data_IF_703176630701
#
_entry.id   IF_703176630701
#
_cell.length_a   1.000
_cell.length_b   1.000
_cell.length_c   1.000
_cell.angle_alpha   90.00
_cell.angle_beta   90.00
_cell.angle_gamma   90.00
#
_symmetry.space_group_name_H-M   'P 1'
#
loop_
_entity.id
_entity.type
_entity.pdbx_description
1 polymer ?
#
# COMPACT_ATOMS: atom_id res chain seq x y z
N UNK A 1 -23.56 1.46 14.65
CA UNK A 1 -24.25 2.78 14.06
C UNK A 1 -22.66 3.71 13.12
N UNK A 2 -21.46 3.80 13.68
CA UNK A 2 -20.30 4.04 12.95
C UNK A 2 -19.61 2.91 12.30
N UNK A 3 -19.70 1.63 13.06
CA UNK A 3 -18.65 0.67 12.39
C UNK A 3 -19.30 0.08 11.23
N UNK A 4 -20.66 -0.10 11.50
CA UNK A 4 -21.41 -0.29 10.29
C UNK A 4 -20.95 0.39 8.72
N UNK A 5 -20.68 2.04 9.04
CA UNK A 5 -20.43 2.65 8.08
C UNK A 5 -19.55 2.56 6.94
N UNK A 6 -18.38 2.28 8.21
CA UNK A 6 -16.82 1.66 8.07
C UNK A 6 -16.99 0.34 7.49
N UNK A 7 -17.43 -0.42 7.33
CA UNK A 7 -17.65 -2.06 6.94
C UNK A 7 -18.32 -1.91 5.81
N UNK A 8 -19.13 -0.51 5.27
CA UNK A 8 -19.76 -0.27 4.18
C UNK A 8 -18.32 0.19 2.90
N UNK A 9 -17.50 1.27 3.76
CA UNK A 9 -16.58 1.74 3.02
C UNK A 9 -15.54 0.12 3.00
N UNK A 10 -14.79 -0.31 3.98
CA UNK A 10 -14.34 -1.47 3.53
C UNK A 10 -15.20 -2.40 2.17
N UNK A 11 -15.87 -2.84 2.22
CA UNK A 11 -16.73 -3.88 1.32
C UNK A 11 -16.76 -2.59 -0.13
N UNK A 12 -16.95 -1.27 -0.10
CA UNK A 12 -16.68 -1.07 -1.00
C UNK A 12 -15.06 -1.08 -1.58
N UNK A 13 -14.37 -0.52 -0.90
CA UNK A 13 -12.58 -0.89 -0.84
C UNK A 13 -12.35 -2.56 -1.56
N UNK A 14 -12.87 -2.84 -0.86
CA UNK A 14 -12.66 -4.31 -1.51
C UNK A 14 -13.12 -5.36 -2.32
N UNK A 15 -14.38 -4.75 -2.94
CA UNK A 15 -14.88 -4.66 -4.14
C UNK A 15 -14.40 -3.92 -5.31
N UNK A 16 -13.31 -2.96 -5.03
CA UNK A 16 -12.80 -2.62 -6.38
C UNK A 16 -11.78 -3.17 -6.89
N UNK A 17 -10.96 -4.03 -5.74
CA UNK A 17 -10.29 -5.20 -6.32
C UNK A 17 -10.62 -6.63 -7.30
N UNK A 18 -11.06 -5.78 -8.66
CA UNK A 18 -11.29 -7.03 -9.41
C UNK A 18 -10.36 -6.83 -10.91
N UNK A 19 -10.06 -8.43 -10.58
CA UNK A 19 -8.71 -9.27 -11.44
C UNK A 19 -9.55 -8.64 -13.35
N UNK A 20 -8.29 -7.62 -13.60
CA UNK A 20 -8.84 -7.07 -15.02
C UNK A 20 -9.39 -6.05 -15.04
N UNK A 21 -9.64 -5.54 -13.81
CA UNK A 21 -9.98 -4.39 -13.66
C UNK A 21 -9.60 -3.76 -12.36
N UNK A 22 -8.20 -3.60 -12.71
CA UNK A 22 -7.13 -3.20 -11.30
C UNK A 22 -8.14 -1.66 -11.04
N UNK A 23 -7.91 -1.70 -9.24
CA UNK A 23 -7.84 -0.21 -8.62
C UNK A 23 -6.99 0.42 -8.71
N UNK A 24 -6.58 1.54 -8.91
CA UNK A 24 -5.18 2.11 -9.25
C UNK A 24 -5.36 3.32 -7.93
N UNK A 25 -4.33 3.20 -7.52
CA UNK A 25 -3.71 3.86 -5.86
C UNK A 25 -2.46 4.97 -6.26
N UNK A 26 -2.98 6.15 -6.09
CA UNK A 26 -1.78 7.36 -6.83
C UNK A 26 -0.93 7.78 -5.33
N UNK A 27 -1.07 6.88 -4.29
CA UNK A 27 -0.37 7.11 -2.92
C UNK A 27 -0.17 8.56 -2.27
N UNK A 28 -0.05 8.43 -1.48
CA UNK A 28 -0.28 10.14 -0.76
C UNK A 28 0.29 9.76 0.76
N UNK A 29 1.25 10.67 1.01
CA UNK A 29 2.04 11.03 2.37
C UNK A 29 1.63 11.67 3.38
N UNK A 30 0.69 13.14 2.88
CA UNK A 30 0.77 14.12 4.27
C UNK A 30 -0.44 14.78 3.95
N UNK A 31 -0.95 15.89 4.53
CA UNK A 31 -2.54 16.63 4.25
C UNK A 31 -2.62 17.44 2.79
N UNK A 32 -1.14 18.14 1.99
CA UNK A 32 -1.21 18.38 1.04
C UNK A 32 -1.34 17.56 0.11
N UNK A 33 -0.55 16.32 -0.33
CA UNK A 33 -0.54 15.09 -1.32
C UNK A 33 -1.98 14.70 -1.03
N UNK A 34 -2.72 14.60 -0.08
CA UNK A 34 -3.88 13.94 0.12
C UNK A 34 -5.06 15.08 -0.28
N UNK A 35 -4.92 16.30 0.23
CA UNK A 35 -5.81 17.36 -0.17
C UNK A 35 -6.04 17.89 -2.13
N UNK A 36 -4.53 16.83 -2.74
CA UNK A 36 -4.52 17.12 -4.14
C UNK A 36 -5.40 15.88 -5.02
N UNK A 37 -4.86 15.04 -4.35
CA UNK A 37 -5.28 13.41 -4.84
C UNK A 37 -6.85 13.24 -4.31
N UNK A 38 -7.61 13.52 -3.16
CA UNK A 38 -8.47 13.40 -2.54
C UNK A 38 -10.32 13.22 -3.34
N UNK A 39 -9.87 14.94 -3.83
CA UNK A 39 -10.99 15.19 -4.53
C UNK A 39 -11.25 14.94 -6.13
N UNK A 40 -10.26 13.96 -6.60
CA UNK A 40 -10.35 13.95 -8.00
C UNK A 40 -11.20 13.08 -8.24
N UNK A 41 -12.17 13.35 -9.23
CA UNK A 41 -13.66 12.43 -9.53
C UNK A 41 -12.76 10.58 -9.90
N UNK A 42 -11.11 11.28 -10.53
CA UNK A 42 -10.51 9.83 -11.00
C UNK A 42 -10.45 8.68 -9.63
N UNK A 43 -10.04 9.33 -8.51
CA UNK A 43 -9.43 8.75 -7.17
C UNK A 43 -11.06 8.14 -6.66
N UNK A 44 -11.03 6.59 -6.61
CA UNK A 44 -11.61 6.05 -6.04
C UNK A 44 -11.36 5.54 -4.74
N UNK A 45 -10.30 5.54 -4.27
CA UNK A 45 -9.54 5.19 -3.15
C UNK A 45 -8.30 5.92 -2.62
N UNK A 46 -7.90 6.06 -1.34
CA UNK A 46 -6.51 6.44 -1.29
C UNK A 46 -5.72 5.39 -0.55
N UNK A 47 -4.61 5.48 -0.69
CA UNK A 47 -3.62 4.82 0.20
C UNK A 47 -2.43 5.88 0.52
N UNK A 48 -1.67 5.21 1.60
CA UNK A 48 -0.68 6.04 1.98
C UNK A 48 0.74 5.15 1.75
N UNK A 49 2.18 5.36 1.42
CA UNK A 49 3.33 4.84 1.29
C UNK A 49 4.23 4.90 2.19
N UNK A 50 4.82 4.47 3.03
CA UNK A 50 6.10 4.02 3.91
C UNK A 50 6.83 5.31 3.76
N UNK A 51 7.56 4.61 2.41
CA UNK A 51 8.93 5.54 2.15
C UNK A 51 8.51 7.15 1.96
N UNK A 52 7.09 7.50 1.51
CA UNK A 52 7.00 9.11 1.11
C UNK A 52 6.66 9.61 2.68
N UNK A 53 5.74 9.08 3.66
CA UNK A 53 5.61 9.02 4.91
C UNK A 53 7.00 9.81 5.62
N UNK A 54 7.80 8.76 5.81
CA UNK A 54 9.17 8.77 6.30
C UNK A 54 9.77 9.82 5.72
N UNK A 55 9.95 10.20 4.32
CA UNK A 55 10.80 11.21 3.69
C UNK A 55 10.11 12.72 4.14
N UNK A 56 8.50 12.57 4.49
CA UNK A 56 7.75 13.58 4.74
C UNK A 56 8.01 13.93 6.45
N UNK A 57 8.57 13.01 6.86
CA UNK A 57 9.02 13.24 8.70
C UNK A 57 10.52 13.19 8.79
N UNK A 58 11.19 13.17 7.59
CA UNK A 58 12.70 14.07 7.78
C UNK A 58 13.86 12.31 8.41
N UNK A 59 13.10 11.16 7.98
CA UNK A 59 13.51 10.04 8.14
C UNK A 59 13.90 8.66 7.13
N UNK A 60 14.53 8.00 7.37
CA UNK A 60 14.09 6.92 5.84
C UNK A 60 13.47 6.03 6.45
N UNK A 61 12.88 5.40 5.47
CA UNK A 61 11.62 4.11 5.34
C UNK A 61 12.30 3.24 6.77
N UNK A 62 13.44 2.75 7.04
CA UNK A 62 13.59 1.45 7.96
C UNK A 62 13.38 2.47 9.17
N UNK A 63 13.75 3.69 9.01
CA UNK A 63 13.58 4.47 10.63
C UNK A 63 11.61 4.72 11.02
N UNK A 64 10.80 4.95 9.78
CA UNK A 64 9.61 5.47 10.50
C UNK A 64 9.25 4.52 11.42
N UNK A 65 8.79 5.35 12.61
CA UNK A 65 8.19 4.73 13.57
C UNK A 65 6.92 5.10 13.64
N UNK A 66 5.95 3.40 14.31
CA UNK A 66 4.80 3.77 14.67
C UNK A 66 3.89 4.83 14.70
N UNK A 67 4.62 5.89 15.70
CA UNK A 67 3.75 6.88 16.27
C UNK A 67 3.64 8.11 15.21
N UNK A 68 5.05 7.90 14.16
CA UNK A 68 4.88 8.92 12.21
C UNK A 68 4.68 8.54 11.59
N UNK A 69 4.37 7.28 11.81
CA UNK A 69 3.32 6.95 10.25
C UNK A 69 1.81 6.79 10.89
N UNK A 70 0.83 6.88 11.89
CA UNK A 70 -0.30 6.82 13.03
C UNK A 70 -0.40 8.22 12.57
N UNK A 71 0.56 9.29 12.79
CA UNK A 71 0.85 10.90 13.04
C UNK A 71 -0.12 11.25 11.20
N UNK A 72 0.92 10.97 10.06
CA UNK A 72 0.85 11.10 9.45
C UNK A 72 -0.48 10.56 8.36
N UNK A 73 -1.13 8.99 9.04
CA UNK A 73 -2.22 8.72 8.33
C UNK A 73 -3.66 9.11 9.00
N UNK A 74 -3.68 10.02 10.35
CA UNK A 74 -4.35 10.59 10.57
C UNK A 74 -5.04 11.95 9.84
N UNK A 75 -3.88 12.20 9.56
CA UNK A 75 -3.77 13.87 8.74
C UNK A 75 -4.46 13.48 7.88
N UNK A 76 -4.21 12.48 6.76
CA UNK A 76 -4.83 11.83 5.36
C UNK A 76 -6.03 11.86 5.62
N UNK A 77 -6.29 10.85 6.72
CA UNK A 77 -7.68 10.23 7.08
C UNK A 77 -8.48 11.22 7.18
N UNK A 78 -8.54 12.84 8.04
CA UNK A 78 -8.70 14.02 7.93
C UNK A 78 -9.35 14.97 6.90
N UNK A 79 -8.44 14.78 5.83
CA UNK A 79 -8.47 15.04 4.59
C UNK A 79 -9.59 14.39 3.84
N UNK A 80 -9.52 13.34 3.70
CA UNK A 80 -10.08 12.22 2.53
C UNK A 80 -11.76 12.38 3.33
N UNK A 81 -11.81 12.42 4.98
CA UNK A 81 -13.49 12.61 5.57
C UNK A 81 -13.80 13.42 4.63
N UNK A 82 -13.36 14.39 4.01
CA UNK A 82 -13.91 15.62 3.79
C UNK A 82 -14.12 15.64 2.35
N UNK A 83 -13.79 14.82 1.59
CA UNK A 83 -13.90 14.62 0.35
C UNK A 83 -14.79 13.23 -0.06
N UNK A 84 -15.75 13.03 0.60
CA UNK A 84 -16.74 11.49 0.68
C UNK A 84 -16.26 10.75 1.06
N UNK A 85 -15.56 10.62 2.38
CA UNK A 85 -14.87 9.76 2.71
C UNK A 85 -14.89 8.15 2.08
N UNK A 86 -14.25 8.61 0.54
CA UNK A 86 -13.19 7.82 -0.20
C UNK A 86 -12.56 6.51 0.91
N UNK A 87 -12.58 5.20 0.91
CA UNK A 87 -11.86 4.02 1.18
C UNK A 87 -10.21 4.44 1.01
N UNK A 88 -9.60 4.39 2.36
CA UNK A 88 -8.13 4.63 2.67
C UNK A 88 -7.83 3.40 3.03
N UNK A 89 -6.72 3.17 2.83
CA UNK A 89 -5.69 2.31 2.92
C UNK A 89 -4.49 2.76 3.86
N UNK A 90 -3.83 1.96 4.52
CA UNK A 90 -2.34 2.68 4.94
C UNK A 90 -0.94 1.60 4.85
N UNK A 91 -0.06 1.69 4.61
CA UNK A 91 1.57 1.39 4.01
C UNK A 91 1.71 1.25 5.74
N UNK A 92 2.03 0.15 6.43
CA UNK A 92 2.17 -0.23 8.18
C UNK A 92 3.94 -1.03 8.00
N UNK A 93 4.00 -1.41 6.68
CA UNK A 93 5.58 -1.57 6.24
C UNK A 93 5.72 -3.32 6.42
N UNK A 94 6.34 -4.05 8.03
CA UNK A 94 6.26 -5.06 8.45
C UNK A 94 5.29 -5.32 9.78
N UNK A 95 4.47 -4.37 9.94
CA UNK A 95 3.36 -4.22 11.08
C UNK A 95 3.82 -3.73 12.77
N UNK A 96 5.03 -3.58 11.98
CA UNK A 96 5.73 -2.80 13.77
C UNK A 96 5.81 -3.67 14.79
N UNK A 97 5.85 -5.52 14.49
CA UNK A 97 6.28 -5.92 15.74
C UNK A 97 5.34 -6.58 16.64
N UNK A 98 5.39 -6.13 17.66
CA UNK A 98 4.75 -6.48 18.84
C UNK A 98 3.23 -5.62 18.74
N UNK A 99 3.43 -4.75 18.64
CA UNK A 99 2.39 -3.58 18.13
C UNK A 99 1.74 -3.93 17.48
N UNK A 100 1.45 -4.36 16.48
CA UNK A 100 0.35 -4.44 15.59
C UNK A 100 -0.90 -4.83 15.81
N UNK A 101 -1.76 -5.38 16.90
CA UNK A 101 -2.82 -5.08 17.04
C UNK A 101 -2.94 -3.36 17.47
N UNK A 102 -2.21 -2.91 18.29
CA UNK A 102 -2.16 -1.50 18.79
C UNK A 102 -2.16 -0.41 17.41
N UNK A 103 -1.41 -0.62 16.41
CA UNK A 103 -1.36 0.13 15.03
C UNK A 103 -2.88 -0.37 14.38
N UNK A 104 -3.25 -1.36 14.11
CA UNK A 104 -4.17 -1.96 13.61
C UNK A 104 -5.48 -1.18 14.06
N UNK A 105 -5.53 -1.19 15.53
CA UNK A 105 -7.19 -0.64 16.43
C UNK A 105 -6.78 0.85 16.11
N UNK A 106 -5.44 1.44 16.01
CA UNK A 106 -5.22 3.57 16.12
C UNK A 106 -6.00 3.75 14.68
N UNK A 107 -5.48 2.95 13.39
CA UNK A 107 -6.08 3.13 11.71
C UNK A 107 -7.58 2.55 11.72
N UNK A 108 -8.26 1.84 12.24
CA UNK A 108 -9.80 1.46 11.94
C UNK A 108 -10.01 3.10 12.95
N UNK A 109 -10.15 2.66 14.28
CA UNK A 109 -10.66 4.57 14.62
C UNK A 109 -10.13 5.58 14.27
N UNK A 110 -9.37 5.48 13.13
CA UNK A 110 -8.87 7.23 12.28
C UNK A 110 -10.14 6.75 11.13
N UNK A 111 -10.70 5.69 10.69
CA UNK A 111 -11.46 5.78 9.57
C UNK A 111 -10.58 4.96 8.31
N UNK A 112 -9.40 4.22 8.43
CA UNK A 112 -8.78 3.44 7.89
C UNK A 112 -9.55 2.20 7.25
N UNK A 113 -9.43 1.46 6.17
CA UNK A 113 -10.30 0.14 5.85
C UNK A 113 -9.47 -0.70 5.32
N UNK A 114 -8.31 -0.57 4.97
CA UNK A 114 -6.89 -1.64 4.52
C UNK A 114 -5.80 -1.11 5.07
N UNK A 115 -5.05 -2.31 4.46
CA UNK A 115 -3.50 -2.40 5.24
C UNK A 115 -2.82 -2.56 3.64
N UNK A 116 -1.47 -2.16 4.02
CA UNK A 116 -0.69 -2.70 3.16
C UNK A 116 0.20 -3.34 4.65
N UNK A 117 0.53 -4.87 4.72
CA UNK A 117 1.62 -5.54 5.60
C UNK A 117 2.82 -6.33 4.88
N UNK A 118 3.88 -6.02 5.19
CA UNK A 118 4.95 -7.18 4.33
C UNK A 118 5.77 -8.48 5.29
N UNK A 119 6.37 -9.27 4.74
CA UNK A 119 6.66 -10.67 5.35
C UNK A 119 8.36 -10.17 5.51
N UNK A 120 8.59 -9.11 5.29
CA UNK A 120 10.35 -9.27 5.68
C UNK A 120 10.28 -8.70 7.38
N UNK A 121 10.75 -9.11 8.14
CA UNK A 121 11.50 -8.12 9.37
C UNK A 121 12.00 -7.40 9.08
N UNK A 122 11.65 -5.90 9.80
CA UNK A 122 12.24 -4.40 9.41
C UNK A 122 13.42 -4.55 9.83
N UNK A 123 14.04 -4.96 11.51
CA UNK A 123 14.91 -5.18 12.03
C UNK A 123 16.43 -6.04 11.74
N UNK A 124 15.69 -7.34 11.33
CA UNK A 124 16.70 -8.01 10.82
C UNK A 124 17.27 -7.89 9.01
N UNK A 125 16.16 -7.46 8.72
CA UNK A 125 16.17 -7.67 7.12
C UNK A 125 15.98 -9.05 6.59
N UNK A 126 15.32 -9.42 7.24
CA UNK A 126 15.27 -11.41 6.69
C UNK A 126 13.71 -11.49 6.67
N UNK A 127 13.32 -12.79 5.79
CA UNK A 127 12.14 -13.40 5.31
C UNK A 127 11.62 -13.65 6.78
N UNK A 128 10.28 -13.46 7.10
CA UNK A 128 9.95 -14.45 8.08
C UNK A 128 9.04 -15.78 7.53
N UNK A 129 9.35 -16.22 8.66
CA UNK A 129 8.67 -17.75 7.90
C UNK A 129 7.30 -17.43 7.48
N UNK A 130 7.24 -18.22 6.52
CA UNK A 130 5.57 -18.04 5.90
C UNK A 130 4.23 -17.96 6.45
N UNK A 131 4.21 -18.61 7.59
CA UNK A 131 3.21 -18.98 8.05
C UNK A 131 3.37 -18.00 9.51
N UNK A 132 4.35 -17.29 9.82
CA UNK A 132 4.79 -16.15 10.52
C UNK A 132 4.00 -15.28 10.31
N UNK A 133 3.82 -14.63 8.68
CA UNK A 133 3.59 -14.09 7.87
C UNK A 133 1.92 -13.84 7.81
N UNK A 134 1.88 -15.41 7.47
CA UNK A 134 0.51 -15.62 6.92
C UNK A 134 -0.52 -15.06 8.39
N UNK A 135 0.06 -15.78 9.72
CA UNK A 135 -0.48 -15.34 10.83
C UNK A 135 -0.87 -13.79 11.52
N UNK A 136 0.42 -13.08 11.07
CA UNK A 136 0.18 -11.57 10.73
C UNK A 136 -1.47 -11.19 9.90
N UNK A 137 -1.15 -11.82 8.94
CA UNK A 137 -2.47 -11.45 8.06
C UNK A 137 -3.49 -11.27 8.83
N UNK A 138 -3.61 -12.85 9.48
CA UNK A 138 -4.84 -13.50 10.14
C UNK A 138 -5.21 -12.56 11.31
N UNK A 139 -4.11 -12.15 11.81
CA UNK A 139 -4.35 -11.31 13.24
C UNK A 139 -4.95 -9.72 12.84
N UNK A 140 -4.03 -9.58 12.07
CA UNK A 140 -5.11 -7.97 11.36
C UNK A 140 -6.58 -8.17 11.17
N UNK A 141 -6.59 -9.87 10.10
CA UNK A 141 -8.21 -9.56 9.82
C UNK A 141 -9.12 -10.04 10.93
N UNK A 142 -8.63 -10.56 12.07
CA UNK A 142 -9.35 -10.79 13.88
C UNK A 142 -9.92 -9.85 14.02
N UNK A 143 -8.57 -8.18 14.20
CA UNK A 143 -8.22 -7.28 14.97
C UNK A 143 -9.59 -6.38 14.58
N UNK A 144 -9.44 -6.21 13.00
CA UNK A 144 -10.37 -5.41 12.12
C UNK A 144 -12.23 -6.05 12.44
N UNK A 145 -12.08 -7.20 12.56
CA UNK A 145 -13.43 -8.06 12.64
C UNK A 145 -14.13 -7.60 13.79
N UNK A 146 -12.74 -7.72 15.13
CA UNK A 146 -13.02 -7.68 16.70
C UNK A 146 -13.80 -5.70 16.71
N UNK A 147 -13.37 -5.46 15.82
CA UNK A 147 -13.57 -3.85 15.95
C UNK A 147 -15.03 -3.04 14.92
N UNK A 148 -15.42 -4.31 14.73
CA UNK A 148 -16.66 -4.51 13.30
C UNK A 148 -16.50 -3.79 12.14
N UNK A 149 -14.97 -4.56 11.37
CA UNK A 149 -14.50 -4.17 9.91
C UNK A 149 -14.28 -5.80 9.62
N UNK A 150 -15.87 -6.65 9.52
CA UNK A 150 -15.09 -7.74 8.92
C UNK A 150 -14.75 -7.01 7.82
N UNK A 151 -15.04 -7.00 6.76
CA UNK A 151 -14.89 -6.64 5.36
C UNK A 151 -13.36 -5.87 5.07
N UNK A 152 -12.10 -5.58 6.13
CA UNK A 152 -11.14 -5.39 5.89
C UNK A 152 -10.21 -5.58 4.64
N UNK A 153 -9.80 -4.72 4.31
CA UNK A 153 -8.81 -5.02 3.09
C UNK A 153 -7.25 -5.29 3.63
N UNK A 154 -6.79 -6.52 3.75
CA UNK A 154 -5.27 -7.08 3.68
C UNK A 154 -4.56 -6.66 2.17
N UNK A 155 -3.69 -6.03 1.51
CA UNK A 155 -2.82 -6.23 0.81
C UNK A 155 -1.25 -6.94 1.18
N UNK A 156 -1.05 -8.32 1.63
CA UNK A 156 -0.01 -8.90 1.79
C UNK A 156 1.11 -8.78 0.73
N UNK A 157 2.38 -8.01 1.33
CA UNK A 157 3.30 -7.56 0.70
C UNK A 157 4.65 -8.80 0.36
N UNK A 158 4.53 -9.52 -0.11
CA UNK A 158 6.16 -10.89 -0.18
C UNK A 158 7.52 -9.82 -0.59
N UNK A 159 7.89 -9.83 -0.39
CA UNK A 159 9.62 -9.32 -0.46
C UNK A 159 10.60 -10.74 -0.82
N UNK A 160 10.09 -12.05 -0.94
CA UNK A 160 11.23 -12.83 -1.38
C UNK A 160 12.04 -12.24 -2.97
N UNK A 161 11.30 -12.06 -3.96
CA UNK A 161 12.17 -11.46 -5.33
C UNK A 161 13.38 -10.24 -4.64
N UNK A 162 13.16 -9.48 -3.85
CA UNK A 162 14.53 -8.53 -3.37
C UNK A 162 15.09 -8.90 -2.61
N UNK A 163 14.99 -10.37 -1.75
CA UNK A 163 15.48 -11.04 -1.19
C UNK A 163 16.14 -12.21 -1.82
N UNK A 164 16.56 -12.33 -3.00
CA UNK A 164 17.13 -13.00 -3.81
C UNK A 164 16.41 -14.55 -3.87
N UNK A 165 15.42 -14.57 -3.33
CA UNK A 165 14.41 -15.80 -3.50
C UNK A 165 13.52 -15.72 -5.01
N UNK A 166 12.49 -17.03 -5.20
CA UNK A 166 12.58 -17.52 -6.07
C UNK A 166 10.50 -17.58 -6.32
N UNK A 167 10.28 -17.69 -7.86
CA UNK A 167 8.95 -17.35 -8.05
C UNK A 167 7.76 -18.80 -7.43
N UNK A 168 8.54 -19.66 -6.78
CA UNK A 168 7.70 -20.87 -6.60
C UNK A 168 7.59 -20.08 -5.03
N UNK A 169 8.28 -19.86 -4.19
CA UNK A 169 8.63 -19.38 -3.03
C UNK A 169 7.60 -18.27 -2.68
N UNK A 170 7.71 -17.20 -3.64
CA UNK A 170 6.63 -15.96 -3.82
C UNK A 170 4.74 -16.99 -3.78
N UNK A 171 4.88 -17.60 -4.97
CA UNK A 171 3.42 -18.31 -4.95
C UNK A 171 2.80 -18.73 -3.84
N UNK A 172 3.73 -20.14 -3.31
CA UNK A 172 3.46 -20.10 -1.73
C UNK A 172 3.27 -19.53 -0.50
N UNK A 173 3.94 -18.90 -0.79
CA UNK A 173 3.61 -17.54 0.33
C UNK A 173 2.67 -16.76 0.23
N UNK A 174 2.38 -16.37 -1.03
CA UNK A 174 1.00 -15.47 -1.60
C UNK A 174 0.14 -16.25 -1.33
N UNK A 175 0.17 -17.86 -1.64
CA UNK A 175 -1.78 -18.80 -1.72
C UNK A 175 -1.56 -18.81 0.16
N UNK A 176 -0.74 -18.94 1.59
CA UNK A 176 -0.73 -19.15 2.07
C UNK A 176 -1.92 -17.53 3.01
N UNK A 177 -1.06 -16.25 2.35
CA UNK A 177 -1.32 -14.76 2.77
C UNK A 177 -2.83 -14.49 2.14
N UNK A 178 -3.50 -15.20 1.14
CA UNK A 178 -4.68 -15.22 0.33
C UNK A 178 -5.74 -16.27 1.63
N UNK A 179 -5.35 -17.31 1.37
CA UNK A 179 -5.59 -18.57 2.95
C UNK A 179 -5.89 -17.91 4.19
N UNK A 180 -5.05 -16.75 4.82
CA UNK A 180 -5.10 -16.22 5.75
C UNK A 180 -6.07 -15.00 6.04
N UNK A 181 -6.60 -14.78 4.62
CA UNK A 181 -8.10 -13.58 4.55
C UNK A 181 -7.15 -12.34 3.30
N UNK A 182 -5.90 -12.38 3.31
CA UNK A 182 -5.56 -11.39 2.00
C UNK A 182 -6.75 -11.14 1.01
N UNK A 183 -6.70 -9.95 1.13
CA UNK A 183 -7.61 -9.26 -0.62
C UNK A 183 -6.51 -9.86 -1.82
N UNK A 184 -5.68 -8.94 -1.48
CA UNK A 184 -4.54 -9.55 -2.67
C UNK A 184 -3.07 -9.66 -2.24
N UNK A 185 -2.40 -9.84 -2.97
CA UNK A 185 -0.97 -10.20 -2.93
C UNK A 185 0.09 -9.10 -3.52
N UNK A 186 0.66 -8.75 -2.83
CA UNK A 186 1.85 -7.48 -3.49
C UNK A 186 3.27 -8.28 -3.74
N UNK A 187 3.85 -8.29 -4.41
CA UNK A 187 4.73 -8.94 -4.68
C UNK A 187 5.59 -7.61 -5.56
N UNK A 188 6.78 -7.10 -4.75
CA UNK A 188 8.11 -5.99 -4.39
C UNK A 188 9.15 -6.89 -5.25
N UNK A 189 9.06 -6.59 -6.76
CA UNK A 189 10.84 -6.68 -7.22
C UNK A 189 11.53 -5.53 -7.29
N UNK A 190 11.51 -4.75 -6.32
CA UNK A 190 12.32 -3.45 -6.25
C UNK A 190 12.11 -2.61 -7.27
N UNK A 191 13.37 -1.42 -6.80
CA UNK A 191 13.40 -0.37 -7.83
C UNK A 191 13.83 -0.40 -9.01
N UNK A 192 14.68 -1.33 -9.54
CA UNK A 192 15.76 -1.65 -10.44
C UNK A 192 15.09 -2.57 -11.16
N UNK A 193 14.86 -3.81 -10.55
CA UNK A 193 14.86 -5.58 -11.36
C UNK A 193 13.06 -4.92 -11.98
N UNK A 194 12.07 -4.67 -10.41
CA UNK A 194 10.76 -4.84 -10.80
C UNK A 194 10.06 -6.21 -11.02
N UNK A 195 9.11 -6.35 -11.40
CA UNK A 195 8.69 -7.26 -11.85
C UNK A 195 8.18 -7.66 -13.66
N UNK A 196 8.72 -8.75 -14.05
CA UNK A 196 8.57 -9.10 -15.49
C UNK A 196 7.07 -9.25 -15.54
N UNK A 197 7.22 -9.27 -17.26
CA UNK A 197 5.54 -10.08 -17.78
C UNK A 197 5.14 -10.96 -17.09
N UNK A 198 6.23 -11.95 -17.70
CA UNK A 198 5.94 -13.67 -17.17
C UNK A 198 5.59 -13.86 -15.82
N UNK A 199 6.54 -13.48 -14.88
CA UNK A 199 6.10 -13.25 -13.61
C UNK A 199 5.10 -12.44 -13.12
N UNK A 200 4.51 -11.32 -13.78
CA UNK A 200 2.76 -11.13 -13.57
C UNK A 200 1.66 -12.04 -13.99
N UNK A 201 2.26 -12.00 -15.28
CA UNK A 201 1.18 -13.51 -15.72
C UNK A 201 1.06 -14.71 -14.52
N UNK A 202 2.31 -15.17 -14.76
CA UNK A 202 2.17 -16.33 -13.45
C UNK A 202 1.38 -16.43 -12.13
N UNK A 203 1.89 -14.91 -11.93
CA UNK A 203 1.09 -14.62 -10.64
C UNK A 203 -0.01 -14.62 -10.61
N UNK A 204 -0.32 -14.15 -11.33
CA UNK A 204 -1.52 -13.76 -11.54
C UNK A 204 -2.79 -15.12 -11.92
N UNK A 205 -2.19 -15.76 -12.72
CA UNK A 205 -2.63 -17.15 -12.87
C UNK A 205 -2.87 -17.86 -11.31
N UNK A 206 -1.59 -17.99 -10.32
CA UNK A 206 -1.35 -18.59 -9.32
C UNK A 206 -2.24 -17.91 -8.27
N UNK A 207 -2.56 -16.74 -8.24
CA UNK A 207 -3.71 -16.14 -7.48
C UNK A 207 -4.87 -15.63 -7.33
N UNK A 208 -5.48 -16.00 -8.33
CA UNK A 208 -6.67 -15.68 -9.46
C UNK A 208 -7.01 -14.83 -9.73
N UNK A 209 -6.21 -13.74 -10.03
CA UNK A 209 -5.63 -12.47 -10.44
C UNK A 209 -5.79 -11.45 -9.34
N UNK A 210 -5.86 -11.99 -8.12
CA UNK A 210 -5.81 -11.28 -6.49
C UNK A 210 -4.04 -10.83 -6.18
N UNK A 211 -3.82 -10.61 -7.85
CA UNK A 211 -2.73 -9.62 -7.71
C UNK A 211 -1.88 -8.31 -7.58
N UNK A 212 -1.36 -7.82 -6.80
CA UNK A 212 -1.39 -6.12 -6.57
C UNK A 212 0.05 -6.13 -7.51
N UNK A 213 0.60 -4.98 -8.05
CA UNK A 213 1.92 -4.62 -8.55
C UNK A 213 2.22 -3.34 -8.14
N UNK A 214 3.16 -3.03 -8.31
CA UNK A 214 4.01 -1.26 -8.06
C UNK A 214 3.72 -0.82 -9.59
N UNK A 215 3.45 0.07 -10.29
CA UNK A 215 3.63 0.46 -11.10
C UNK A 215 4.89 1.44 -11.89
N UNK A 216 5.43 0.78 -12.99
CA UNK A 216 7.13 0.73 -12.95
C UNK A 216 6.78 1.88 -14.39
N UNK A 217 7.41 3.22 -13.73
CA UNK A 217 7.17 4.45 -15.02
C UNK A 217 8.42 4.33 -15.54
N UNK A 218 8.81 3.81 -16.03
CA UNK A 218 9.89 3.49 -17.44
C UNK A 218 9.74 2.79 -18.54
N UNK A 219 10.18 3.35 -19.79
CA UNK A 219 9.90 2.91 -21.02
C UNK A 219 9.66 0.93 -20.70
N UNK A 220 10.35 0.23 -20.25
CA UNK A 220 10.51 -1.30 -20.11
C UNK A 220 9.86 -1.76 -18.52
N UNK A 221 8.37 -0.68 -18.42
CA UNK A 221 7.85 -1.48 -17.64
C UNK A 221 6.23 -1.83 -18.35
N UNK A 222 5.50 -2.42 -17.99
CA UNK A 222 3.87 -2.91 -18.45
C UNK A 222 2.92 -1.76 -18.44
N UNK A 223 2.42 -1.32 -19.23
CA UNK A 223 1.09 -0.20 -19.19
C UNK A 223 0.36 -0.69 -18.46
N UNK A 224 -0.56 0.59 -17.34
CA UNK A 224 -2.32 -0.11 -16.99
C UNK A 224 -2.54 -1.29 -17.50
N UNK A 225 -2.72 -1.05 -19.21
CA UNK A 225 -3.80 -1.57 -20.09
C UNK A 225 -3.07 -2.98 -19.94
N UNK A 226 -2.01 -3.04 -20.15
CA UNK A 226 -1.31 -4.58 -20.53
C UNK A 226 -1.47 -5.08 -19.03
N UNK A 227 -1.07 -4.29 -17.85
CA UNK A 227 -1.36 -5.59 -16.86
C UNK A 227 -2.84 -5.63 -16.26
N UNK A 228 -3.97 -4.95 -16.51
CA UNK A 228 -5.74 -5.09 -16.79
C UNK A 228 -5.72 -6.35 -17.67
N UNK A 229 -5.02 -6.70 -19.06
CA UNK A 229 -5.36 -7.46 -19.64
C UNK A 229 -4.87 -8.88 -18.90
N UNK A 230 -3.27 -9.17 -18.41
CA UNK A 230 -2.64 -10.11 -17.67
C UNK A 230 -3.76 -10.69 -16.66
N UNK A 231 -4.90 -9.96 -15.72
CA UNK A 231 -5.64 -9.81 -15.05
C UNK A 231 -5.29 -9.37 -13.35
N UNK A 232 -4.56 -8.13 -13.15
CA UNK A 232 -4.28 -7.75 -12.45
C UNK A 232 -5.41 -6.93 -11.73
N UNK A 233 -5.47 -6.95 -10.43
CA UNK A 233 -6.63 -6.44 -9.55
C UNK A 233 -6.15 -5.42 -8.91
N UNK A 234 -5.22 -5.15 -8.95
CA UNK A 234 -4.51 -3.67 -7.71
C UNK A 234 -3.24 -2.96 -8.73
N UNK A 235 -3.24 -1.89 -8.30
CA UNK A 235 -1.96 -1.37 -9.20
C UNK A 235 -1.92 0.23 -7.94
N UNK A 236 -0.23 0.13 -7.63
CA UNK A 236 0.20 1.23 -6.64
C UNK A 236 1.16 1.67 -7.40
N UNK A 237 1.94 2.64 -6.75
CA UNK A 237 3.12 3.70 -7.03
C UNK A 237 4.20 3.90 -6.31
N UNK A 238 3.67 3.70 -4.91
CA UNK A 238 4.23 3.73 -3.71
C UNK A 238 4.86 5.40 -3.64
N UNK A 239 5.98 5.78 -3.73
CA UNK A 239 6.83 6.86 -3.59
C UNK A 239 6.96 7.68 -4.53
N UNK A 240 6.47 7.33 -5.93
CA UNK A 240 6.88 7.77 -7.21
C UNK A 240 6.53 9.51 -7.49
N UNK A 241 5.46 9.52 -6.94
CA UNK A 241 4.33 10.51 -7.02
C UNK A 241 5.03 11.84 -5.98
N UNK A 242 5.37 11.31 -4.56
CA UNK A 242 6.17 12.48 -4.24
C UNK A 242 7.53 12.86 -4.29
N UNK A 243 7.81 11.62 -5.41
CA UNK A 243 9.65 11.92 -5.67
C UNK A 243 9.15 12.87 -6.88
N UNK A 244 8.72 12.62 -7.84
CA UNK A 244 8.00 13.65 -8.77
C UNK A 244 7.97 15.27 -8.47
N UNK A 245 6.98 15.05 -6.99
CA UNK A 245 6.70 16.35 -6.55
C UNK A 245 7.67 16.96 -5.73
N UNK A 246 8.76 16.33 -5.41
CA UNK A 246 10.22 16.98 -4.67
C UNK A 246 10.66 17.64 -5.63
N UNK A 247 10.78 17.06 -7.25
CA UNK A 247 11.90 17.28 -7.96
C UNK A 247 11.11 18.31 -8.79
N UNK A 248 9.80 18.91 -8.95
CA UNK A 248 9.35 20.01 -9.26
C UNK A 248 9.27 21.42 -8.36
N UNK A 249 9.19 21.15 -7.09
CA UNK A 249 9.39 21.61 -5.69
C UNK A 249 11.00 22.87 -5.54
N UNK A 250 11.95 21.23 -6.19
CA UNK A 250 13.13 22.27 -6.24
C UNK A 250 13.62 23.19 -7.04
N UNK A 251 13.08 22.52 -8.18
CA UNK A 251 13.34 23.15 -9.45
C UNK A 251 12.63 24.90 -9.39
N UNK A 252 11.09 24.68 -8.80
CA UNK A 252 10.78 26.23 -8.93
C UNK A 252 10.99 27.14 -7.37
N UNK A 253 12.00 26.23 -6.25
CA UNK A 253 12.42 27.04 -5.80
C UNK A 253 14.10 27.53 -5.95
N UNK A 254 14.50 26.64 -7.03
CA UNK A 254 15.96 27.32 -7.43
C UNK A 254 15.91 28.59 -8.35
N UNK A 255 14.85 27.98 -9.27
CA UNK A 255 14.06 29.39 -9.94
C UNK A 255 13.93 30.34 -9.25
N UNK A 256 13.55 30.65 -8.45
CA UNK A 256 13.29 31.56 -7.31
C UNK A 256 14.49 32.20 -6.69
N UNK A 257 15.10 31.25 -6.23
CA UNK A 257 16.19 31.65 -5.20
C UNK A 257 17.48 32.72 -6.14
N UNK A 258 17.50 32.54 -6.88
CA UNK A 258 18.51 32.62 -8.33
C UNK A 258 18.60 34.01 -8.80
N UNK A 259 16.95 34.26 -8.68
CA UNK A 259 16.07 35.90 -8.55
C UNK A 259 16.86 36.84 -7.38
N UNK A 260 17.02 36.55 -6.04
CA UNK A 260 18.21 37.09 -5.18
C UNK A 260 18.97 37.43 -4.74
N UNK A 261 20.05 36.94 -5.76
CA UNK A 261 21.25 36.35 -6.34
C UNK A 261 21.77 38.15 -7.31
N UNK A 262 21.47 39.43 -6.48
CA UNK A 262 22.17 40.44 -6.89
C UNK A 262 23.40 41.11 -6.58
#
# INVERSE_FOLDING_TARGET
>A
MASTKLNDLATTFQNLHRPGKPVILANVYDGASASAVAPLESCSAVATASYAVAKAAGVEDDDLTLDQNLAAVRVVAKVVARHGNKPLTADFQDGYGDRLVEAVTSIVEAGVVGINIEDCDKETQRMMPADVAAGRVSLVMKTARDLGVPNFVVNARCDTLVRGGEMDEVIARGEKYLEAGATTVFVWGGSRRGVSRAEVERMTEAFDGRLSVSYKWSHDGLSIKELAEIGVARISVGPRIQMFAMEEVAKRAEELLKQGDV
#
